data_IF_288781605454
#
_entry.id   IF_288781605454
#
_cell.length_a   1.000
_cell.length_b   1.000
_cell.length_c   1.000
_cell.angle_alpha   90.00
_cell.angle_beta   90.00
_cell.angle_gamma   90.00
#
_symmetry.space_group_name_H-M   'P 1'
#
loop_
_entity.id
_entity.type
_entity.pdbx_description
1 polymer ?
#
# COMPACT_ATOMS: atom_id res chain seq x y z
N UNK A 1 2.08 52.10 -8.66
CA UNK A 1 1.66 50.91 -8.79
C UNK A 1 -0.20 50.96 -8.23
N UNK A 2 -0.70 50.62 -9.28
CA UNK A 2 -2.25 50.50 -9.28
C UNK A 2 -2.55 49.89 -8.28
N UNK A 3 -3.60 49.36 -7.07
CA UNK A 3 -4.11 48.50 -6.14
C UNK A 3 -4.96 47.94 -7.34
N UNK A 4 -4.88 46.49 -7.47
CA UNK A 4 -6.00 46.02 -7.82
C UNK A 4 -7.32 45.31 -6.94
N UNK A 5 -8.75 46.09 -7.42
CA UNK A 5 -9.55 45.92 -6.63
C UNK A 5 -9.81 44.64 -6.69
N UNK A 6 -10.17 43.58 -5.87
CA UNK A 6 -10.97 42.22 -5.61
C UNK A 6 -12.69 42.49 -5.78
N UNK A 7 -13.27 42.22 -7.10
CA UNK A 7 -14.83 41.72 -6.85
C UNK A 7 -14.91 40.56 -6.20
N UNK A 8 -16.31 40.73 -5.82
CA UNK A 8 -16.36 39.21 -4.61
C UNK A 8 -16.91 38.32 -5.77
N UNK A 9 -16.50 37.01 -5.67
CA UNK A 9 -17.30 35.83 -6.70
C UNK A 9 -18.89 35.38 -5.99
N UNK A 10 -19.96 35.52 -6.73
CA UNK A 10 -21.27 35.34 -6.22
C UNK A 10 -21.15 33.88 -6.41
N UNK A 11 -21.47 33.45 -5.23
CA UNK A 11 -21.27 31.91 -5.83
C UNK A 11 -23.54 31.85 -5.84
N UNK A 12 -23.30 31.10 -7.16
CA UNK A 12 -25.09 31.11 -7.24
C UNK A 12 -25.19 29.88 -6.83
N UNK A 13 -26.83 30.12 -6.06
CA UNK A 13 -27.19 28.95 -4.85
C UNK A 13 -28.23 28.54 -6.68
N UNK A 14 -27.92 26.77 -7.14
CA UNK A 14 -28.68 26.74 -7.38
C UNK A 14 -30.31 25.67 -6.79
N UNK A 15 -31.17 26.55 -6.49
CA UNK A 15 -32.56 25.87 -6.31
C UNK A 15 -32.71 24.61 -6.86
N UNK A 16 -32.12 23.14 -7.09
CA UNK A 16 -32.81 21.91 -6.89
C UNK A 16 -34.62 22.17 -6.65
N UNK A 17 -35.34 22.16 -7.09
CA UNK A 17 -36.49 21.43 -6.90
C UNK A 17 -36.69 19.90 -7.01
N UNK A 18 -36.80 19.37 -6.27
CA UNK A 18 -36.81 17.89 -5.84
C UNK A 18 -39.18 17.36 -5.87
N UNK A 19 -39.48 17.52 -7.33
CA UNK A 19 -40.49 16.43 -7.44
C UNK A 19 -40.18 14.98 -7.89
N UNK A 20 -39.93 14.43 -7.33
CA UNK A 20 -40.69 12.41 -7.74
C UNK A 20 -40.79 11.77 -6.86
N UNK A 21 -41.69 11.20 -6.34
CA UNK A 21 -42.08 10.45 -5.22
C UNK A 21 -41.82 9.17 -6.07
N UNK A 22 -40.95 8.04 -6.34
CA UNK A 22 -40.60 6.70 -6.79
C UNK A 22 -41.20 5.90 -5.43
N UNK A 23 -42.32 5.43 -5.41
CA UNK A 23 -42.18 3.77 -4.64
C UNK A 23 -41.41 3.25 -4.93
N UNK A 24 -40.58 2.69 -3.67
CA UNK A 24 -40.05 1.41 -3.89
C UNK A 24 -40.37 0.22 -4.10
N UNK A 25 -40.57 -0.74 -5.03
CA UNK A 25 -40.83 -1.92 -5.20
C UNK A 25 -40.05 -2.80 -5.99
N UNK A 26 -39.11 -3.62 -4.93
CA UNK A 26 -38.67 -4.84 -5.19
C UNK A 26 -37.02 -4.84 -5.04
N UNK A 27 -36.55 -4.25 -4.31
CA UNK A 27 -35.72 -4.87 -3.72
C UNK A 27 -35.11 -6.27 -3.30
N UNK A 28 -35.36 -7.38 -3.96
CA UNK A 28 -34.13 -8.77 -3.50
C UNK A 28 -33.42 -8.78 -2.89
N UNK A 29 -33.45 -9.01 -1.78
CA UNK A 29 -32.43 -9.12 -0.43
C UNK A 29 -31.20 -10.31 -1.28
N UNK A 30 -30.76 -9.94 -1.89
CA UNK A 30 -29.21 -10.86 -2.24
C UNK A 30 -28.68 -11.26 -1.02
N UNK A 31 -29.47 -12.25 0.31
CA UNK A 31 -28.46 -12.68 1.17
C UNK A 31 -27.07 -12.97 0.83
N UNK A 32 -25.94 -12.16 1.28
CA UNK A 32 -24.57 -12.67 0.88
C UNK A 32 -24.89 -13.57 2.21
N UNK A 33 -24.33 -14.62 1.68
CA UNK A 33 -23.88 -15.46 3.33
C UNK A 33 -22.48 -15.30 3.14
N UNK A 34 -22.31 -14.64 4.18
CA UNK A 34 -21.19 -14.54 4.80
C UNK A 34 -21.27 -16.03 5.15
N UNK A 35 -19.67 -16.94 4.60
CA UNK A 35 -19.57 -18.29 4.47
C UNK A 35 -19.05 -17.86 6.44
N UNK A 36 -19.46 -18.09 7.34
CA UNK A 36 -18.46 -18.10 8.84
C UNK A 36 -17.58 -19.09 8.84
N UNK A 37 -16.89 -19.42 8.42
CA UNK A 37 -15.28 -20.08 8.40
C UNK A 37 -14.76 -19.94 9.83
N UNK A 38 -15.35 -18.96 10.99
CA UNK A 38 -15.00 -18.95 11.99
C UNK A 38 -14.92 -20.24 12.89
N UNK A 39 -15.96 -21.36 12.72
CA UNK A 39 -16.19 -22.42 13.44
C UNK A 39 -14.36 -23.29 13.07
N UNK A 40 -13.70 -23.42 12.35
CA UNK A 40 -12.43 -23.32 11.73
C UNK A 40 -10.97 -22.46 12.41
N UNK A 41 -11.67 -21.51 13.09
CA UNK A 41 -10.12 -20.49 13.87
C UNK A 41 -9.85 -21.21 14.55
N UNK A 42 -8.39 -22.03 14.75
CA UNK A 42 -7.78 -22.35 15.57
C UNK A 42 -7.52 -21.12 16.36
N UNK A 43 -7.79 -21.25 17.92
CA UNK A 43 -7.24 -20.41 18.67
C UNK A 43 -5.84 -20.01 18.58
N UNK A 44 -5.24 -18.40 17.99
CA UNK A 44 -3.93 -18.14 17.59
C UNK A 44 -3.43 -19.00 19.07
N UNK A 45 -2.43 -19.80 18.71
CA UNK A 45 -0.98 -20.27 19.96
C UNK A 45 -0.80 -18.87 20.73
N UNK A 46 -0.22 -18.61 21.88
CA UNK A 46 0.50 -17.26 22.47
C UNK A 46 1.53 -16.57 21.70
N UNK A 47 2.07 -17.52 20.74
CA UNK A 47 2.72 -17.25 19.51
C UNK A 47 2.90 -15.94 18.92
N UNK A 48 3.62 -15.13 19.33
CA UNK A 48 3.73 -14.00 18.32
C UNK A 48 3.91 -14.13 16.91
N UNK A 49 2.74 -14.18 15.94
CA UNK A 49 3.27 -14.19 14.41
C UNK A 49 3.99 -12.98 13.87
N UNK A 50 4.93 -13.48 13.27
CA UNK A 50 6.03 -12.39 12.47
C UNK A 50 5.12 -12.49 11.13
N UNK A 51 5.08 -12.82 10.53
CA UNK A 51 4.12 -13.01 9.32
C UNK A 51 3.42 -13.94 9.15
N UNK A 52 2.41 -14.39 7.74
CA UNK A 52 1.91 -15.47 7.39
C UNK A 52 2.63 -16.92 7.79
N UNK A 53 4.15 -17.12 7.31
CA UNK A 53 4.82 -18.31 7.34
C UNK A 53 5.57 -18.54 8.75
N UNK A 54 6.03 -16.87 9.12
CA UNK A 54 7.11 -17.03 9.97
C UNK A 54 6.57 -16.64 11.64
N UNK A 55 6.85 -17.08 12.37
CA UNK A 55 6.68 -16.76 14.02
C UNK A 55 8.08 -17.18 14.47
N UNK A 56 7.84 -16.09 15.76
CA UNK A 56 9.14 -16.19 16.83
C UNK A 56 9.24 -17.52 17.39
N UNK A 57 10.55 -18.12 17.97
CA UNK A 57 10.44 -18.79 18.57
C UNK A 57 10.66 -18.78 20.03
N UNK A 58 9.84 -19.02 21.04
CA UNK A 58 9.55 -19.80 21.98
C UNK A 58 11.09 -19.08 22.81
N UNK A 59 12.09 -19.84 22.32
CA UNK A 59 13.82 -20.42 23.41
C UNK A 59 14.74 -19.91 23.26
N UNK A 60 14.56 -18.56 21.53
CA UNK A 60 15.50 -18.35 21.14
C UNK A 60 15.03 -17.05 20.25
N UNK A 61 15.02 -15.38 20.91
CA UNK A 61 14.53 -14.55 20.33
C UNK A 61 15.39 -14.29 18.82
N UNK A 62 16.09 -14.71 18.85
CA UNK A 62 17.02 -13.66 17.14
C UNK A 62 16.39 -15.49 16.63
N UNK A 63 15.46 -16.25 16.31
CA UNK A 63 14.99 -17.40 15.63
C UNK A 63 13.81 -17.19 15.51
N UNK A 64 13.41 -17.44 13.98
CA UNK A 64 11.85 -17.01 13.65
C UNK A 64 11.54 -18.59 13.11
N UNK A 65 10.62 -19.50 13.09
CA UNK A 65 10.56 -20.79 12.75
C UNK A 65 9.27 -20.55 11.38
N UNK A 66 9.52 -21.22 10.19
CA UNK A 66 8.44 -21.30 9.61
C UNK A 66 7.28 -22.47 9.86
N UNK A 67 6.34 -21.81 10.34
CA UNK A 67 5.11 -22.23 10.90
C UNK A 67 4.67 -23.27 9.56
N UNK A 68 4.92 -24.25 8.34
CA UNK A 68 4.76 -24.66 7.41
C UNK A 68 5.41 -26.03 7.43
N UNK A 69 6.71 -25.73 7.18
CA UNK A 69 7.87 -26.83 7.32
C UNK A 69 8.57 -27.07 8.72
N UNK A 70 8.12 -26.41 9.69
CA UNK A 70 8.67 -26.05 11.04
C UNK A 70 10.52 -25.89 11.06
N UNK A 71 10.92 -25.41 9.99
CA UNK A 71 12.02 -24.87 9.80
C UNK A 71 12.54 -23.63 10.85
N UNK A 72 13.93 -23.83 10.81
CA UNK A 72 14.02 -22.64 12.16
C UNK A 72 15.41 -21.73 11.08
N UNK A 73 14.87 -20.50 11.53
CA UNK A 73 16.19 -19.51 10.44
C UNK A 73 16.40 -18.40 11.71
N UNK A 74 17.52 -17.97 11.51
CA UNK A 74 18.79 -16.91 12.27
C UNK A 74 18.56 -16.05 11.27
N UNK A 75 17.74 -14.59 12.16
CA UNK A 75 17.51 -13.29 12.11
C UNK A 75 18.91 -12.58 11.96
N UNK A 76 19.77 -13.35 12.05
CA UNK A 76 21.09 -12.64 12.03
C UNK A 76 21.62 -12.67 10.49
N UNK A 77 20.90 -13.46 9.51
CA UNK A 77 21.15 -13.89 8.76
C UNK A 77 20.18 -12.82 7.28
N UNK A 78 20.86 -12.41 6.83
CA UNK A 78 20.28 -11.87 5.61
C UNK A 78 19.17 -12.21 4.70
N UNK A 79 19.30 -13.32 4.85
CA UNK A 79 18.70 -14.15 3.54
C UNK A 79 17.08 -14.38 4.74
N UNK A 80 17.31 -14.36 5.78
CA UNK A 80 15.79 -14.70 6.42
C UNK A 80 14.81 -13.51 6.43
N UNK A 81 15.54 -12.50 6.94
CA UNK A 81 15.46 -11.01 6.80
C UNK A 81 14.64 -10.84 5.32
N UNK A 82 15.25 -11.15 4.18
CA UNK A 82 14.48 -10.67 2.79
C UNK A 82 12.76 -11.71 3.15
N UNK A 83 13.08 -13.52 3.19
CA UNK A 83 12.24 -14.14 3.58
C UNK A 83 11.21 -13.51 4.27
N UNK A 84 11.22 -12.94 5.46
CA UNK A 84 10.14 -12.64 6.17
C UNK A 84 9.36 -11.41 5.88
N UNK A 85 10.71 -10.47 4.97
CA UNK A 85 10.16 -8.82 4.56
C UNK A 85 8.87 -9.44 3.19
N UNK A 86 9.65 -10.23 2.51
CA UNK A 86 8.56 -10.97 1.27
C UNK A 86 7.66 -11.60 1.83
N UNK A 87 7.34 -12.49 2.76
CA UNK A 87 6.05 -12.96 3.02
C UNK A 87 4.90 -12.22 3.32
N UNK A 88 5.63 -11.00 4.26
CA UNK A 88 4.79 -9.97 5.07
C UNK A 88 4.10 -9.31 3.99
N UNK A 89 4.72 -8.93 2.56
CA UNK A 89 4.35 -7.61 1.77
C UNK A 89 3.48 -8.60 0.97
N UNK A 90 3.71 -9.71 0.50
CA UNK A 90 3.17 -10.24 -0.80
C UNK A 90 1.85 -11.08 0.36
N UNK A 91 1.79 -11.51 1.41
CA UNK A 91 0.69 -12.27 1.96
C UNK A 91 -0.67 -11.35 2.87
N UNK A 92 0.44 -10.34 3.65
CA UNK A 92 -0.68 -9.70 4.33
C UNK A 92 -1.31 -8.24 3.28
N UNK A 93 -0.94 -8.39 2.07
CA UNK A 93 -1.26 -7.14 0.93
C UNK A 93 -1.44 -7.61 -0.43
N UNK A 94 -0.35 -8.10 -1.23
CA UNK A 94 -0.63 -8.10 -2.98
C UNK A 94 -1.68 -9.54 -3.15
N UNK A 95 -1.45 -10.37 -1.79
CA UNK A 95 -2.40 -11.64 -2.04
C UNK A 95 -3.85 -11.42 -1.69
N UNK A 96 -4.12 -10.59 -1.20
CA UNK A 96 -5.82 -10.05 -0.86
C UNK A 96 -6.22 -8.94 -1.97
N UNK A 97 -4.66 -8.29 -2.61
CA UNK A 97 -4.86 -7.17 -3.14
C UNK A 97 -6.04 -8.51 -5.22
N UNK A 98 -4.60 -9.35 -5.21
CA UNK A 98 -4.84 -10.18 -5.94
C UNK A 98 -6.38 -10.76 -6.08
N UNK A 99 -7.59 -11.57 -5.02
CA UNK A 99 -8.12 -11.66 -4.97
C UNK A 99 -9.28 -10.62 -4.93
N UNK A 100 -9.22 -9.63 -4.61
CA UNK A 100 -9.87 -8.58 -5.08
C UNK A 100 -10.29 -7.81 -6.16
N UNK A 101 -9.39 -8.51 -7.13
CA UNK A 101 -9.37 -7.91 -8.57
C UNK A 101 -10.62 -8.44 -9.12
N UNK A 102 -11.06 -10.13 -9.11
CA UNK A 102 -12.65 -9.89 -9.59
C UNK A 102 -13.54 -9.21 -8.89
N UNK A 103 -13.70 -8.45 -7.83
CA UNK A 103 -14.74 -7.97 -7.60
C UNK A 103 -14.72 -5.82 -8.17
N UNK A 104 -15.65 -6.10 -9.00
CA UNK A 104 -15.99 -4.50 -9.49
C UNK A 104 -16.14 -3.36 -8.35
N UNK A 105 -16.24 -3.79 -7.76
CA UNK A 105 -16.49 -2.82 -6.56
C UNK A 105 -14.87 -2.77 -5.65
N UNK A 106 -14.34 -3.21 -5.58
CA UNK A 106 -12.79 -3.28 -4.85
C UNK A 106 -11.70 -2.47 -5.48
N UNK A 107 -12.27 -1.48 -6.43
CA UNK A 107 -11.12 -0.64 -7.17
C UNK A 107 -10.32 0.25 -6.25
N UNK A 108 -11.25 0.80 -5.52
CA UNK A 108 -10.42 1.82 -4.25
C UNK A 108 -9.51 1.00 -3.58
N UNK A 109 -9.97 -0.29 -3.20
CA UNK A 109 -9.15 -1.18 -1.94
C UNK A 109 -8.00 -1.55 -2.78
N UNK A 110 -8.05 -2.26 -3.78
CA UNK A 110 -6.83 -2.60 -4.58
C UNK A 110 -6.16 -1.18 -4.86
N UNK A 111 -6.56 -0.33 -4.91
CA UNK A 111 -5.55 0.73 -5.30
C UNK A 111 -5.09 1.27 -3.97
N UNK A 112 -5.54 1.17 -2.74
CA UNK A 112 -5.10 1.66 -1.51
C UNK A 112 -3.97 0.84 -0.94
N UNK A 113 -4.24 -0.60 -1.27
CA UNK A 113 -3.28 -1.70 -1.10
C UNK A 113 -2.06 -1.22 -2.13
N UNK A 114 -2.14 -1.00 -3.42
CA UNK A 114 -0.96 -0.65 -4.32
C UNK A 114 -0.03 0.35 -3.99
N UNK A 115 -0.82 1.68 -3.33
CA UNK A 115 -0.23 2.86 -2.99
C UNK A 115 0.50 2.85 -2.00
N UNK A 116 -0.18 2.15 -0.97
CA UNK A 116 0.90 2.56 0.18
C UNK A 116 2.17 1.13 0.26
N UNK A 117 2.83 0.69 -0.50
CA UNK A 117 3.96 -0.51 -0.96
C UNK A 117 4.73 0.85 -1.68
N UNK A 118 4.25 2.02 -2.34
CA UNK A 118 5.52 2.42 -3.00
C UNK A 118 6.61 2.89 -2.14
N UNK A 119 5.68 3.95 -1.11
CA UNK A 119 6.93 4.53 -0.02
C UNK A 119 7.52 3.87 0.62
N UNK A 120 6.84 1.94 1.05
CA UNK A 120 7.16 1.20 1.98
C UNK A 120 8.90 0.48 1.01
N UNK A 121 8.67 0.17 -0.12
CA UNK A 121 9.45 -0.59 -1.07
C UNK A 121 10.62 0.52 -1.32
N UNK A 122 10.55 1.66 -1.63
CA UNK A 122 11.61 2.79 -1.98
C UNK A 122 12.58 3.19 -0.72
N UNK A 123 11.76 3.58 0.34
CA UNK A 123 12.56 3.48 1.64
C UNK A 123 13.97 2.42 1.91
N UNK A 124 13.31 0.71 1.67
CA UNK A 124 13.84 -0.13 1.58
C UNK A 124 15.36 -0.30 0.79
N UNK A 125 14.75 0.26 -0.65
CA UNK A 125 15.50 -0.05 -2.37
C UNK A 125 16.51 1.41 -1.86
N UNK A 126 16.18 2.68 -1.42
CA UNK A 126 17.34 3.60 -0.83
C UNK A 126 17.81 3.98 0.20
N UNK A 127 17.44 2.87 1.21
CA UNK A 127 18.08 2.58 2.55
C UNK A 127 17.70 3.75 3.45
N UNK A 128 16.92 4.68 3.10
CA UNK A 128 16.81 6.17 3.86
C UNK A 128 14.97 6.30 4.79
N UNK A 129 15.43 5.93 5.66
CA UNK A 129 14.10 6.44 6.57
C UNK A 129 13.32 7.80 5.82
N UNK A 130 11.69 7.19 5.48
CA UNK A 130 10.60 7.99 5.12
C UNK A 130 10.45 9.15 6.30
N UNK A 131 10.94 8.95 7.21
CA UNK A 131 10.19 9.98 7.96
C UNK A 131 10.67 11.35 7.54
N UNK A 132 9.41 12.66 8.15
CA UNK A 132 9.81 13.68 7.59
C UNK A 132 10.10 13.88 5.79
N UNK A 133 10.36 12.38 5.38
CA UNK A 133 10.13 13.00 3.82
C UNK A 133 9.27 11.99 2.97
N UNK A 134 7.97 11.81 3.43
CA UNK A 134 7.37 10.76 2.83
C UNK A 134 6.60 11.13 1.08
N UNK A 135 6.18 12.08 0.85
CA UNK A 135 5.91 12.69 -0.71
C UNK A 135 7.54 12.74 -1.70
N UNK A 136 8.60 12.89 -1.17
CA UNK A 136 9.61 12.28 -1.97
C UNK A 136 10.20 11.38 -1.70
N UNK A 137 9.93 10.08 -1.12
CA UNK A 137 10.13 8.83 -1.24
C UNK A 137 9.12 8.30 -1.79
N UNK A 138 7.82 9.03 -1.74
CA UNK A 138 7.05 8.28 -2.72
C UNK A 138 7.12 8.48 -3.96
N UNK A 139 7.11 9.95 -3.87
CA UNK A 139 7.94 10.42 -5.92
C UNK A 139 8.43 9.70 -6.58
N UNK A 140 9.26 8.95 -5.78
CA UNK A 140 10.88 8.48 -6.10
C UNK A 140 10.73 7.22 -6.44
N UNK A 141 9.84 6.19 -5.55
CA UNK A 141 9.11 5.47 -6.16
C UNK A 141 8.37 5.22 -7.25
N UNK A 142 6.78 6.06 -6.96
CA UNK A 142 6.36 6.32 -7.95
C UNK A 142 7.13 6.67 -9.59
N UNK A 143 8.41 7.13 -9.62
CA UNK A 143 9.04 7.30 -10.87
C UNK A 143 9.54 5.84 -11.17
N UNK A 144 10.23 5.35 -10.17
CA UNK A 144 11.25 3.83 -10.70
C UNK A 144 9.53 2.67 -11.45
N UNK A 145 8.42 2.94 -10.86
CA UNK A 145 7.32 1.97 -11.05
C UNK A 145 6.79 2.35 -11.94
N UNK A 146 6.58 3.41 -12.48
CA UNK A 146 5.98 4.19 -14.21
C UNK A 146 6.93 4.76 -14.96
N UNK A 147 8.33 4.05 -14.73
CA UNK A 147 9.28 4.82 -15.50
C UNK A 147 9.10 4.79 -17.01
N UNK A 148 7.75 4.17 -17.93
CA UNK A 148 7.83 4.09 -18.85
C UNK A 148 6.42 5.07 -19.24
N UNK A 149 5.94 6.13 -17.95
CA UNK A 149 5.11 7.41 -18.11
C UNK A 149 5.62 8.47 -17.54
N UNK A 150 5.82 9.35 -18.77
CA UNK A 150 6.48 10.88 -18.60
C UNK A 150 5.88 11.65 -17.57
N UNK A 151 5.55 11.65 -16.24
CA UNK A 151 4.68 12.56 -15.54
C UNK A 151 5.63 13.86 -15.16
N UNK A 152 5.31 14.92 -15.03
CA UNK A 152 5.69 16.17 -14.12
C UNK A 152 5.61 15.59 -12.57
N UNK A 153 6.95 15.55 -11.68
CA UNK A 153 6.85 15.99 -10.61
C UNK A 153 5.21 16.60 -9.50
N UNK A 154 5.17 17.54 -10.49
CA UNK A 154 3.52 18.71 -9.56
C UNK A 154 2.64 17.47 -9.70
N UNK A 155 2.42 16.76 -10.97
CA UNK A 155 1.26 15.61 -10.99
C UNK A 155 1.55 14.42 -10.21
N UNK A 156 2.59 13.90 -10.19
CA UNK A 156 2.83 13.09 -8.67
C UNK A 156 2.32 13.51 -7.40
N UNK A 157 2.97 14.61 -7.22
CA UNK A 157 2.49 15.55 -5.73
C UNK A 157 0.97 15.76 -5.91
N UNK A 158 0.39 15.88 -6.93
CA UNK A 158 -1.32 16.03 -6.49
C UNK A 158 -1.81 14.31 -6.49
N UNK A 159 -1.00 14.01 -7.16
CA UNK A 159 -1.53 12.32 -7.11
C UNK A 159 -1.05 11.86 -5.52
N UNK A 160 -0.42 11.86 -4.76
CA UNK A 160 -0.07 11.57 -3.23
C UNK A 160 -0.62 12.87 -2.79
N UNK A 161 -1.33 13.59 -2.64
CA UNK A 161 -2.51 14.73 -2.00
C UNK A 161 -3.78 13.92 -2.53
N UNK A 162 -4.25 13.71 -2.89
CA UNK A 162 -5.05 13.78 -3.37
C UNK A 162 -5.56 12.41 -3.57
N UNK A 163 -4.98 11.40 -3.66
CA UNK A 163 -5.27 9.81 -3.65
C UNK A 163 -4.43 9.18 -2.48
N UNK A 164 -3.41 9.15 -2.25
CA UNK A 164 -2.69 8.76 -0.82
C UNK A 164 -3.11 9.01 0.11
N UNK A 165 -2.93 10.26 0.24
CA UNK A 165 -3.38 11.22 1.78
C UNK A 165 -4.72 11.03 1.73
N UNK A 166 -5.74 11.35 0.57
CA UNK A 166 -7.62 11.22 0.73
C UNK A 166 -7.57 10.16 1.27
N UNK A 167 -7.37 7.97 0.26
CA UNK A 167 -7.27 7.37 1.04
C UNK A 167 -7.26 7.00 2.07
N UNK A 168 -6.28 7.46 2.48
CA UNK A 168 -5.60 7.15 4.50
C UNK A 168 -6.12 8.21 4.73
N UNK A 169 -6.69 9.12 4.86
CA UNK A 169 -7.04 10.03 5.83
C UNK A 169 -8.44 10.24 5.74
N UNK A 170 -9.28 9.89 4.42
CA UNK A 170 -10.37 10.66 4.30
C UNK A 170 -11.18 9.33 3.99
N UNK A 171 -10.84 8.04 3.94
CA UNK A 171 -11.16 6.69 3.36
C UNK A 171 -11.60 6.97 2.27
N UNK A 172 -11.52 8.43 1.23
CA UNK A 172 -11.92 8.63 -0.36
C UNK A 172 -10.78 9.05 -0.72
N UNK A 173 -10.99 9.25 -2.35
CA UNK A 173 -10.12 9.97 -3.05
C UNK A 173 -10.73 11.68 -3.05
N UNK A 174 -9.84 12.50 -3.12
CA UNK A 174 -10.00 13.75 -3.45
C UNK A 174 -10.39 14.30 -5.08
N UNK A 175 -10.93 15.19 -5.72
CA UNK A 175 -11.00 15.64 -7.14
C UNK A 175 -9.75 15.86 -7.31
N UNK A 176 -8.93 15.83 -8.55
CA UNK A 176 -9.24 15.52 -9.38
C UNK A 176 -9.05 14.05 -9.66
N UNK A 177 -9.55 13.76 -8.86
CA UNK A 177 -9.10 11.60 -9.23
C UNK A 177 -10.16 11.52 -9.92
N UNK A 178 -9.67 9.67 -10.82
CA UNK A 178 -11.07 9.32 -11.11
C UNK A 178 -10.46 7.79 -11.42
N UNK A 179 -11.23 7.21 -10.84
CA UNK A 179 -11.14 5.13 -10.96
C UNK A 179 -11.99 4.75 -12.12
N UNK A 180 -11.37 4.01 -12.62
CA UNK A 180 -12.29 3.20 -13.74
C UNK A 180 -11.00 1.70 -14.36
N UNK A 181 -11.78 0.45 -14.28
CA UNK A 181 -11.48 -0.40 -14.73
C UNK A 181 -10.98 -0.48 -16.32
N UNK A 182 -12.13 0.71 -16.96
CA UNK A 182 -12.03 0.85 -18.21
C UNK A 182 -10.75 1.29 -19.41
N UNK A 183 -9.84 2.41 -17.99
CA UNK A 183 -8.77 3.28 -18.10
C UNK A 183 -7.76 2.23 -18.81
N UNK A 184 -7.03 2.58 -20.23
CA UNK A 184 -6.09 1.67 -21.15
C UNK A 184 -4.60 1.80 -20.36
N UNK A 185 -4.78 2.70 -19.22
CA UNK A 185 -3.39 3.01 -18.37
C UNK A 185 -3.37 2.77 -16.83
N UNK A 186 -2.75 2.24 -16.07
CA UNK A 186 -2.32 2.49 -14.86
C UNK A 186 -2.65 3.73 -14.53
N UNK A 187 -1.94 4.83 -14.90
CA UNK A 187 -1.98 5.96 -14.42
C UNK A 187 -1.96 7.05 -15.63
N UNK A 188 -2.84 8.20 -16.39
CA UNK A 188 -2.68 9.02 -17.27
C UNK A 188 -3.57 10.24 -16.46
N UNK A 189 -3.27 11.60 -17.28
CA UNK A 189 -3.73 12.73 -16.73
C UNK A 189 -4.47 13.23 -17.77
N UNK A 190 -5.49 13.23 -17.77
CA UNK A 190 -6.44 13.23 -19.17
C UNK A 190 -7.67 14.34 -18.79
N UNK A 191 -8.00 14.86 -19.31
CA UNK A 191 -9.38 16.11 -19.52
C UNK A 191 -9.14 16.68 -18.14
N UNK A 192 -7.69 17.25 -17.30
CA UNK A 192 -7.99 17.77 -16.04
C UNK A 192 -7.82 16.87 -14.74
N UNK A 193 -8.46 15.15 -15.13
CA UNK A 193 -8.27 14.45 -14.42
C UNK A 193 -7.14 13.53 -14.28
N UNK A 194 -6.87 12.72 -13.67
CA UNK A 194 -5.86 12.20 -12.76
C UNK A 194 -6.82 10.71 -12.84
N UNK A 195 -6.76 9.97 -13.89
CA UNK A 195 -7.04 8.28 -14.86
C UNK A 195 -6.55 7.16 -13.99
N UNK A 196 -6.89 6.98 -12.96
CA UNK A 196 -6.26 5.43 -12.63
C UNK A 196 -7.08 4.17 -12.70
N UNK A 197 -6.83 3.59 -13.65
CA UNK A 197 -6.88 2.04 -13.70
C UNK A 197 -6.19 0.87 -12.32
N UNK A 198 -6.97 0.33 -11.17
CA UNK A 198 -6.85 0.22 -10.03
C UNK A 198 -6.08 -0.88 -10.47
N UNK A 199 -6.54 -1.89 -11.42
CA UNK A 199 -5.89 -2.64 -11.39
C UNK A 199 -4.82 -3.31 -12.48
N UNK A 200 -4.37 -2.67 -13.03
CA UNK A 200 -3.06 -2.00 -13.69
C UNK A 200 -2.46 -1.38 -12.90
N UNK A 201 -2.69 -0.64 -12.13
CA UNK A 201 -1.64 -0.08 -11.26
C UNK A 201 -1.07 -0.69 -9.92
N UNK A 202 -2.32 -1.72 -9.27
CA UNK A 202 -1.50 -2.71 -8.53
C UNK A 202 -0.88 -3.79 -9.37
N UNK A 203 -0.99 -4.45 -10.61
CA UNK A 203 -0.09 -5.08 -11.17
C UNK A 203 1.35 -4.11 -11.03
N UNK A 204 1.30 -3.17 -11.86
CA UNK A 204 3.17 -2.21 -11.99
C UNK A 204 3.58 -2.53 -10.07
N UNK A 205 2.53 -2.30 -9.57
CA UNK A 205 3.33 -2.46 -7.93
C UNK A 205 3.77 -3.14 -7.52
N UNK A 206 3.18 -4.44 -7.84
CA UNK A 206 3.18 -5.89 -7.60
C UNK A 206 4.26 -6.30 -8.08
N UNK A 207 4.79 -6.12 -10.00
CA UNK A 207 5.66 -6.53 -10.82
C UNK A 207 7.04 -5.91 -9.84
N UNK A 208 6.80 -4.44 -9.41
CA UNK A 208 7.99 -3.95 -9.13
C UNK A 208 8.42 -4.27 -8.03
N UNK A 209 7.60 -5.00 -6.62
CA UNK A 209 8.26 -5.53 -5.53
C UNK A 209 8.34 -6.57 -5.84
N UNK A 210 8.10 -7.63 -6.95
CA UNK A 210 8.97 -9.00 -7.32
C UNK A 210 10.23 -8.72 -7.94
N UNK A 211 10.09 -7.98 -8.70
CA UNK A 211 11.70 -7.49 -9.24
C UNK A 211 12.70 -6.81 -7.96
N UNK A 212 11.91 -5.75 -7.23
CA UNK A 212 13.06 -5.44 -5.86
C UNK A 212 13.68 -6.92 -5.45
N UNK A 213 12.66 -7.84 -5.31
CA UNK A 213 12.90 -9.13 -4.29
C UNK A 213 13.94 -10.17 -5.31
N UNK A 214 13.79 -9.72 -6.28
CA UNK A 214 14.76 -10.82 -7.19
C UNK A 214 16.11 -10.42 -7.10
N UNK A 215 16.19 -9.18 -7.51
CA UNK A 215 17.19 -8.36 -7.13
C UNK A 215 18.19 -8.89 -5.78
N UNK A 216 17.43 -8.57 -4.29
CA UNK A 216 18.13 -9.10 -3.35
C UNK A 216 18.36 -10.19 -2.72
N UNK A 217 17.11 -11.18 -3.42
CA UNK A 217 17.98 -12.83 -3.52
C UNK A 217 19.17 -13.15 -4.25
N UNK A 218 19.62 -11.71 -5.10
CA UNK A 218 20.88 -12.30 -6.30
C UNK A 218 22.21 -11.32 -5.37
N UNK A 219 22.59 -11.77 -4.71
CA UNK A 219 23.63 -11.00 -3.48
C UNK A 219 24.63 -10.74 -4.18
N UNK A 220 25.36 -11.31 -5.50
CA UNK A 220 26.46 -11.11 -6.01
C UNK A 220 26.69 -9.94 -6.94
N UNK A 221 25.32 -9.05 -7.50
CA UNK A 221 24.98 -7.99 -8.09
C UNK A 221 24.15 -7.02 -7.66
N UNK A 222 23.98 -6.96 -7.00
CA UNK A 222 23.30 -5.86 -5.86
C UNK A 222 23.78 -6.13 -4.52
N UNK A 223 25.14 -5.79 -4.06
CA UNK A 223 25.36 -5.31 -2.86
C UNK A 223 24.48 -4.22 -2.43
N UNK A 224 24.65 -3.30 -2.79
CA UNK A 224 24.51 -2.14 -2.67
C UNK A 224 22.58 -1.66 -1.80
N UNK A 225 22.03 -2.67 -2.76
CA UNK A 225 20.28 -2.91 -2.47
C UNK A 225 20.22 -3.85 -1.36
N UNK A 226 21.29 -4.60 -0.59
CA UNK A 226 21.63 -5.40 0.78
C UNK A 226 21.50 -4.56 1.60
N UNK A 227 22.80 -3.73 1.44
CA UNK A 227 22.98 -2.54 2.88
C UNK A 227 22.12 -1.82 3.16
N UNK A 228 21.19 -1.17 1.89
CA UNK A 228 19.75 -0.56 1.99
C UNK A 228 18.92 -1.32 2.78
N UNK A 229 18.59 -2.49 2.51
CA UNK A 229 17.52 -2.86 3.00
C UNK A 229 18.26 -3.31 4.62
N UNK A 230 19.05 -3.87 4.18
CA UNK A 230 19.93 -4.03 5.99
C UNK A 230 19.15 -3.09 7.24
N UNK A 231 19.92 -1.99 6.53
CA UNK A 231 19.78 -0.37 7.23
C UNK A 231 18.56 -0.06 7.66
N UNK A 232 17.62 0.41 6.64
CA UNK A 232 16.40 -0.02 7.33
C UNK A 232 15.79 -1.15 8.05
N UNK A 233 15.70 -2.47 7.85
CA UNK A 233 15.09 -3.36 8.77
C UNK A 233 15.74 -3.20 10.02
N UNK A 234 17.10 -2.39 10.01
CA UNK A 234 17.68 -2.58 11.54
C UNK A 234 16.87 -1.29 12.20
N UNK A 235 16.56 0.16 11.00
CA UNK A 235 15.89 0.88 12.41
C UNK A 235 14.76 0.31 12.43
N UNK A 236 13.66 -0.17 11.75
CA UNK A 236 12.27 -0.59 11.82
C UNK A 236 12.59 -1.93 13.27
N UNK A 237 13.78 -2.49 13.47
CA UNK A 237 13.59 -3.26 14.55
C UNK A 237 14.10 -2.36 15.91
N UNK A 238 14.81 -1.49 15.56
CA UNK A 238 15.35 -1.00 17.07
C UNK A 238 13.89 0.34 17.51
N UNK A 239 13.21 0.67 16.01
CA UNK A 239 12.15 1.11 16.67
C UNK A 239 10.98 0.85 17.22
N UNK A 240 10.90 -0.86 17.14
CA UNK A 240 10.11 -1.69 17.72
C UNK A 240 10.62 -2.06 19.34
N UNK A 241 11.86 -2.22 19.29
CA UNK A 241 12.57 -2.75 20.43
C UNK A 241 12.43 -1.51 21.70
N UNK A 242 12.65 -0.25 21.09
CA UNK A 242 12.80 0.98 22.00
C UNK A 242 11.20 1.21 22.49
N UNK A 243 10.23 0.90 21.92
CA UNK A 243 8.44 1.18 22.38
C UNK A 243 8.51 0.29 23.23
N UNK A 244 8.63 -0.85 23.26
CA UNK A 244 8.63 -1.85 24.25
C UNK A 244 9.15 -1.79 25.62
N UNK A 245 10.33 -1.15 25.39
CA UNK A 245 11.13 -1.16 26.50
C UNK A 245 10.70 0.14 27.27
N UNK A 246 10.04 1.12 26.91
CA UNK A 246 9.15 2.06 27.66
C UNK A 246 7.75 1.80 27.86
N UNK A 247 7.21 0.76 27.60
CA UNK A 247 6.12 0.37 28.41
C UNK A 247 6.13 -0.37 29.60
N UNK A 248 7.50 -0.79 30.15
CA UNK A 248 7.68 -1.93 31.56
C UNK A 248 8.50 -0.61 32.40
N UNK A 249 8.49 0.35 32.30
CA UNK A 249 8.91 1.48 33.24
C UNK A 249 8.12 2.48 33.78
#
# INVERSE_FOLDING_TARGET
>A
MPKKSHTPIEFMTNNYTTNNSITPSGMLSHDIKIIDDEQNRQKPSEEIAVSLKFKWSSNHPNIVINTQTNQEYCLDDIKTKILIYEDCVKNWFFHYGHKLKTDYNAGFIILQIAISQIEGVEQYQCGNSSQSNSKITFRAGFKKIFSSINVADSLIDEFYIHCRCGLLHDGMTRPPVKISEKFTSPFEYKDNYIQINPQFFFDAVSDYFDNYIEKLKNPSKNKFLLDNFEKIWQLNLEHKFNKINLQFI
#
